data_IF_687882710374
#
_entry.id   IF_687882710374
#
_cell.length_a   1.000
_cell.length_b   1.000
_cell.length_c   1.000
_cell.angle_alpha   90.00
_cell.angle_beta   90.00
_cell.angle_gamma   90.00
#
_symmetry.space_group_name_H-M   'P 1'
#
loop_
_entity.id
_entity.type
_entity.pdbx_description
1 polymer ?
#
# COMPACT_ATOMS: atom_id res chain seq x y z
N UNK A 1 8.53 25.37 -24.12
CA UNK A 1 7.56 26.40 -24.33
C UNK A 1 6.85 26.32 -23.58
N UNK A 2 6.67 26.97 -22.08
CA UNK A 2 7.37 28.04 -22.27
C UNK A 2 6.72 27.52 -20.21
N UNK A 3 7.77 28.30 -19.44
CA UNK A 3 8.18 29.73 -19.08
C UNK A 3 9.56 28.96 -17.85
N UNK A 4 11.09 29.16 -18.89
CA UNK A 4 12.22 29.64 -18.19
C UNK A 4 12.59 31.38 -18.74
N UNK A 5 11.48 31.81 -17.64
CA UNK A 5 12.46 33.64 -18.11
C UNK A 5 12.82 34.51 -17.46
N UNK A 6 13.59 34.85 -16.69
CA UNK A 6 13.88 36.57 -15.94
C UNK A 6 13.41 36.63 -14.93
N UNK A 7 14.58 36.95 -13.63
CA UNK A 7 14.75 37.70 -13.48
C UNK A 7 15.98 37.83 -11.99
N UNK A 8 17.41 38.15 -12.11
CA UNK A 8 17.65 39.89 -12.31
C UNK A 8 18.81 39.86 -11.25
N UNK A 9 20.14 39.87 -12.18
CA UNK A 9 21.34 40.17 -11.38
C UNK A 9 21.50 41.68 -11.14
N UNK A 10 21.66 41.84 -9.61
CA UNK A 10 21.89 43.10 -9.54
C UNK A 10 22.17 42.91 -7.95
N UNK A 11 23.69 43.62 -7.53
CA UNK A 11 24.30 44.93 -6.68
C UNK A 11 24.10 43.60 -5.52
N UNK A 12 25.87 43.50 -5.37
CA UNK A 12 26.98 43.44 -4.56
C UNK A 12 26.50 45.25 -3.67
N UNK A 13 26.65 44.86 -2.15
CA UNK A 13 27.36 46.03 -1.36
C UNK A 13 26.23 46.16 -0.22
N UNK A 14 26.00 45.52 0.72
CA UNK A 14 26.54 46.91 2.33
C UNK A 14 26.25 45.71 3.58
N UNK A 15 27.61 46.00 4.08
CA UNK A 15 27.73 45.39 5.13
C UNK A 15 26.41 45.72 6.37
N UNK A 16 25.98 44.90 6.82
CA UNK A 16 25.39 45.23 7.95
C UNK A 16 25.63 43.58 9.38
N UNK A 17 26.07 43.81 10.43
CA UNK A 17 26.32 42.80 11.42
C UNK A 17 24.96 42.39 11.89
N UNK A 18 24.21 41.53 12.15
CA UNK A 18 23.23 41.24 13.24
C UNK A 18 23.17 39.97 13.00
N UNK A 19 23.26 39.04 14.34
CA UNK A 19 22.45 37.86 14.72
C UNK A 19 21.12 37.29 13.98
N UNK A 20 20.78 36.53 13.33
CA UNK A 20 20.05 35.55 14.19
C UNK A 20 20.09 34.04 13.67
N UNK A 21 20.39 33.44 14.20
CA UNK A 21 20.29 32.20 14.15
C UNK A 21 19.46 31.20 14.11
N UNK A 22 18.62 31.71 12.95
CA UNK A 22 17.50 30.96 12.85
C UNK A 22 17.83 29.87 12.12
N UNK A 23 17.90 28.65 12.93
CA UNK A 23 17.59 27.46 13.05
C UNK A 23 16.47 27.41 12.26
N UNK A 24 16.49 26.91 10.94
CA UNK A 24 15.39 26.37 10.05
C UNK A 24 14.73 25.56 11.05
N UNK A 25 13.54 26.17 11.47
CA UNK A 25 12.76 25.12 11.99
C UNK A 25 12.35 24.38 10.68
N UNK A 26 12.00 23.15 10.74
CA UNK A 26 11.61 21.99 9.58
C UNK A 26 10.01 21.91 10.39
N UNK A 27 9.49 22.50 9.74
CA UNK A 27 8.30 22.73 9.55
C UNK A 27 7.58 21.59 8.28
N UNK A 28 7.22 20.78 9.05
CA UNK A 28 5.94 19.89 8.21
C UNK A 28 6.58 18.79 7.88
N UNK A 29 7.92 18.12 8.53
CA UNK A 29 8.07 16.70 8.28
C UNK A 29 7.18 15.95 9.12
N UNK A 30 6.12 15.18 8.83
CA UNK A 30 4.91 14.66 9.59
C UNK A 30 5.88 13.85 10.00
N UNK A 31 6.45 13.39 11.32
CA UNK A 31 7.29 12.85 12.19
C UNK A 31 6.78 11.49 12.28
N UNK A 32 7.20 10.71 11.39
CA UNK A 32 7.29 9.42 11.71
C UNK A 32 7.71 9.05 12.79
N UNK A 33 6.94 8.05 13.86
CA UNK A 33 7.37 8.39 15.20
C UNK A 33 7.90 7.17 15.12
N UNK A 34 9.16 6.79 14.13
CA UNK A 34 9.80 5.29 14.09
C UNK A 34 11.05 5.33 13.55
N UNK A 35 12.06 4.81 14.25
CA UNK A 35 13.67 5.09 14.10
C UNK A 35 13.60 4.13 12.99
N UNK A 36 14.39 4.60 12.21
CA UNK A 36 14.23 3.65 10.65
C UNK A 36 15.02 2.41 10.73
N UNK A 37 15.37 1.33 11.99
CA UNK A 37 16.23 0.44 12.10
C UNK A 37 15.42 -0.99 11.79
N UNK A 38 13.94 -0.88 13.04
CA UNK A 38 13.13 -1.74 13.14
C UNK A 38 12.00 -2.36 12.90
N UNK A 39 11.12 -1.81 11.76
CA UNK A 39 9.67 -1.79 11.79
C UNK A 39 9.41 -3.19 11.86
N UNK A 40 8.83 -3.72 13.28
CA UNK A 40 8.15 -4.61 13.44
C UNK A 40 7.21 -4.86 12.52
N UNK A 41 7.11 -6.07 12.03
CA UNK A 41 5.38 -6.98 11.70
C UNK A 41 4.50 -6.45 11.95
N UNK A 42 4.18 -6.78 13.24
CA UNK A 42 3.12 -6.07 14.47
C UNK A 42 2.88 -4.77 13.93
N UNK A 43 4.15 -3.73 14.01
CA UNK A 43 3.47 -2.63 13.74
C UNK A 43 3.37 -1.72 12.62
N UNK A 44 3.66 -2.60 11.42
CA UNK A 44 3.44 -2.37 10.46
C UNK A 44 1.77 -2.24 9.58
N UNK A 45 1.85 -3.91 10.02
CA UNK A 45 0.03 -3.66 9.72
C UNK A 45 -0.80 -2.99 10.86
N UNK A 46 -0.60 -2.68 12.08
CA UNK A 46 -1.32 -1.98 12.88
C UNK A 46 -1.35 -0.02 12.36
N UNK A 47 0.20 0.05 11.84
CA UNK A 47 0.19 1.59 11.10
C UNK A 47 -0.35 1.67 9.56
N UNK A 48 -0.28 -0.08 8.80
CA UNK A 48 -1.50 0.41 7.68
C UNK A 48 -2.85 0.51 8.43
N UNK A 49 -3.21 -0.44 9.01
CA UNK A 49 -5.14 -0.42 9.71
C UNK A 49 -5.26 0.93 9.80
N UNK A 50 -4.59 1.54 10.97
CA UNK A 50 -4.80 3.02 11.38
C UNK A 50 -4.82 3.95 10.51
N UNK A 51 -4.16 3.76 9.16
CA UNK A 51 -3.68 4.89 8.04
C UNK A 51 -5.11 4.44 7.20
N UNK A 52 -5.80 3.79 6.91
CA UNK A 52 -6.73 2.61 6.10
C UNK A 52 -7.45 3.99 5.37
N UNK A 53 -8.18 4.61 5.58
CA UNK A 53 -8.67 5.81 4.99
C UNK A 53 -7.53 7.22 4.54
N UNK A 54 -6.49 7.10 4.98
CA UNK A 54 -5.75 8.22 4.96
C UNK A 54 -4.59 8.35 3.71
N UNK A 55 -5.37 9.09 2.46
CA UNK A 55 -4.40 9.07 1.52
C UNK A 55 -2.95 9.90 1.44
N UNK A 56 -3.47 11.01 2.64
CA UNK A 56 -1.77 11.81 2.91
C UNK A 56 -0.36 10.78 3.20
N UNK A 57 0.84 11.48 3.13
CA UNK A 57 1.49 11.22 3.54
C UNK A 57 2.67 10.15 3.15
N UNK A 58 3.54 9.83 3.57
CA UNK A 58 4.67 8.96 3.03
C UNK A 58 4.52 7.85 3.77
N UNK A 59 4.61 6.72 2.72
CA UNK A 59 4.92 5.29 3.89
C UNK A 59 5.96 4.80 3.87
N UNK A 60 6.52 4.66 4.60
CA UNK A 60 7.79 3.62 5.03
C UNK A 60 8.39 2.05 4.35
N UNK A 61 9.76 2.13 3.52
CA UNK A 61 9.72 0.86 2.34
C UNK A 61 9.16 -0.53 3.69
N UNK A 62 9.55 -0.34 5.05
CA UNK A 62 9.33 -1.67 5.68
C UNK A 62 7.54 -1.90 5.60
N UNK A 63 7.30 -0.35 6.03
CA UNK A 63 5.57 -0.52 6.41
C UNK A 63 4.94 -1.49 5.04
N UNK A 64 5.21 -1.28 3.38
CA UNK A 64 4.65 -1.38 2.02
C UNK A 64 5.28 -3.03 2.08
N UNK A 65 6.44 -3.64 2.33
CA UNK A 65 6.59 -4.65 2.42
C UNK A 65 6.21 -5.93 3.66
N UNK A 66 6.06 -5.19 4.63
CA UNK A 66 5.54 -6.64 5.55
C UNK A 66 4.15 -6.04 5.14
N UNK A 67 3.24 -5.15 4.74
CA UNK A 67 1.47 -5.50 4.00
C UNK A 67 1.49 -6.29 3.19
N UNK A 68 2.91 -6.35 2.28
CA UNK A 68 2.69 -6.94 0.93
C UNK A 68 2.89 -8.51 1.34
N UNK A 69 3.61 -9.10 2.46
CA UNK A 69 3.50 -10.43 2.63
C UNK A 69 2.32 -10.98 3.56
N UNK A 70 2.13 -9.63 4.49
CA UNK A 70 0.75 -9.84 5.92
C UNK A 70 -0.60 -10.13 4.09
N UNK A 71 -0.72 -9.98 2.99
CA UNK A 71 -1.86 -10.08 2.25
C UNK A 71 -1.90 -11.44 1.17
N UNK A 72 -0.50 -11.67 1.20
CA UNK A 72 -0.14 -12.86 0.56
C UNK A 72 -0.54 -13.66 1.30
N UNK A 73 0.11 -13.98 2.86
CA UNK A 73 -0.49 -14.59 4.15
C UNK A 73 -2.11 -15.09 4.16
N UNK A 74 -2.79 -13.82 4.20
CA UNK A 74 -4.19 -13.85 4.70
C UNK A 74 -4.25 -14.72 3.69
N UNK A 75 -4.37 -14.00 1.79
CA UNK A 75 -5.35 -14.86 0.82
C UNK A 75 -4.48 -15.92 0.36
N UNK A 76 -3.53 -16.45 1.41
CA UNK A 76 -3.06 -17.94 1.37
C UNK A 76 -3.72 -18.89 1.69
N UNK A 77 -4.06 -18.60 3.25
CA UNK A 77 -5.06 -19.07 3.99
C UNK A 77 -6.37 -18.99 3.20
N UNK A 78 -6.69 -18.18 3.21
CA UNK A 78 -8.39 -18.16 2.93
C UNK A 78 -8.89 -18.95 1.84
N UNK A 79 -7.69 -19.23 1.07
CA UNK A 79 -7.39 -20.13 -0.48
C UNK A 79 -7.39 -21.82 0.24
N UNK A 80 -6.67 -21.60 1.27
CA UNK A 80 -7.06 -23.12 1.95
C UNK A 80 -8.06 -23.43 2.59
N UNK A 81 -8.42 -22.67 3.29
CA UNK A 81 -9.45 -22.64 4.14
C UNK A 81 -11.32 -23.09 3.01
N UNK A 82 -11.14 -22.21 1.74
CA UNK A 82 -12.33 -22.16 0.54
C UNK A 82 -11.76 -23.73 0.26
N UNK A 83 -10.53 -24.08 -0.10
CA UNK A 83 -10.09 -25.93 -0.71
C UNK A 83 -11.20 -26.95 0.19
N UNK A 84 -10.46 -26.25 1.55
CA UNK A 84 -10.65 -26.96 2.59
C UNK A 84 -12.54 -27.59 2.98
N UNK A 85 -13.15 -26.00 2.83
CA UNK A 85 -14.78 -26.12 3.12
C UNK A 85 -15.10 -26.58 1.53
N UNK A 86 -14.97 -26.07 0.64
CA UNK A 86 -15.22 -26.60 -0.80
C UNK A 86 -15.34 -28.22 -0.90
N UNK A 87 -14.24 -28.33 -0.72
CA UNK A 87 -14.22 -30.30 -1.08
C UNK A 87 -14.87 -30.85 0.17
N UNK A 88 -14.97 -30.51 1.26
CA UNK A 88 -15.38 -31.10 2.29
C UNK A 88 -16.94 -31.15 2.19
N UNK A 89 -17.47 -30.20 2.16
CA UNK A 89 -19.26 -29.89 1.22
C UNK A 89 -19.35 -30.71 0.40
N UNK A 90 -18.52 -30.82 -0.75
CA UNK A 90 -18.91 -31.56 -2.27
C UNK A 90 -18.65 -32.94 -1.67
N UNK A 91 -17.73 -33.11 -1.05
CA UNK A 91 -17.62 -34.59 -0.44
C UNK A 91 -19.27 -35.20 0.26
N UNK A 92 -19.23 -34.20 1.40
CA UNK A 92 -20.71 -34.89 2.17
C UNK A 92 -21.55 -34.74 1.99
N UNK A 93 -22.12 -33.56 0.63
CA UNK A 93 -23.03 -33.36 -0.07
C UNK A 93 -23.34 -34.43 -1.32
N UNK A 94 -22.21 -35.00 -1.87
CA UNK A 94 -22.66 -36.29 -2.91
C UNK A 94 -23.17 -37.34 -2.36
N UNK A 95 -23.23 -37.44 -0.89
CA UNK A 95 -23.70 -39.14 -0.25
C UNK A 95 -25.26 -38.60 -0.13
N UNK A 96 -25.38 -37.08 0.76
CA UNK A 96 -26.74 -36.91 0.92
C UNK A 96 -27.89 -36.72 -0.52
N UNK A 97 -26.96 -36.65 -1.86
CA UNK A 97 -28.21 -36.41 -3.09
C UNK A 97 -28.98 -37.75 -4.01
N UNK A 98 -27.48 -38.63 -3.12
CA UNK A 98 -28.76 -40.09 -3.78
C UNK A 98 -29.44 -40.56 -2.95
N UNK A 99 -29.37 -40.31 -1.46
CA UNK A 99 -30.26 -40.84 -0.35
C UNK A 99 -31.35 -39.93 -0.49
N UNK A 100 -31.34 -38.67 -0.19
CA UNK A 100 -32.49 -37.62 0.22
C UNK A 100 -33.09 -36.90 -0.69
N UNK A 101 -32.56 -36.92 -2.49
CA UNK A 101 -33.26 -36.38 -3.14
C UNK A 101 -32.91 -34.77 -2.90
N UNK A 102 -31.99 -34.20 -2.07
CA UNK A 102 -31.46 -33.02 -1.76
C UNK A 102 -31.47 -32.11 -3.29
N UNK A 103 -32.20 -31.00 -3.30
CA UNK A 103 -32.37 -29.96 -4.39
C UNK A 103 -30.84 -29.45 -5.10
N UNK A 104 -30.29 -29.96 -6.06
CA UNK A 104 -29.07 -29.35 -6.77
C UNK A 104 -28.96 -27.76 -5.84
N UNK A 105 -30.06 -27.08 -6.14
CA UNK A 105 -29.86 -25.53 -4.93
C UNK A 105 -28.90 -25.32 -3.86
N UNK A 106 -29.11 -26.39 -2.74
CA UNK A 106 -28.53 -26.51 -2.02
C UNK A 106 -26.80 -26.39 -2.25
N UNK A 107 -26.58 -27.71 -3.14
CA UNK A 107 -25.23 -27.83 -3.22
C UNK A 107 -24.61 -26.90 -3.99
N UNK A 108 -24.97 -25.86 -4.86
CA UNK A 108 -24.62 -24.84 -5.74
C UNK A 108 -24.61 -23.53 -4.69
N UNK A 109 -25.36 -23.61 -3.57
CA UNK A 109 -25.43 -22.39 -2.87
C UNK A 109 -23.95 -22.69 -1.67
N UNK A 110 -24.24 -23.73 -0.99
CA UNK A 110 -22.63 -24.22 -0.26
C UNK A 110 -21.58 -24.18 -0.94
N UNK A 111 -21.13 -24.39 -2.04
CA UNK A 111 -19.90 -24.55 -3.29
C UNK A 111 -19.48 -22.58 -3.35
N UNK A 112 -20.79 -22.01 -2.95
CA UNK A 112 -20.22 -20.21 -3.92
C UNK A 112 -20.45 -19.74 -2.67
N UNK A 113 -20.53 -20.26 -1.21
CA UNK A 113 -21.18 -19.82 0.19
C UNK A 113 -19.33 -18.59 0.60
N UNK A 114 -18.59 -19.82 0.43
CA UNK A 114 -17.29 -19.45 0.81
C UNK A 114 -16.62 -18.52 0.27
N UNK A 115 -16.26 -18.90 -1.09
CA UNK A 115 -16.17 -17.37 -2.10
C UNK A 115 -16.77 -16.39 -1.92
N UNK A 116 -17.77 -15.92 -1.54
CA UNK A 116 -18.25 -14.99 -1.74
C UNK A 116 -17.80 -13.99 -0.16
N UNK A 117 -17.73 -15.15 1.07
CA UNK A 117 -17.06 -14.76 2.30
C UNK A 117 -15.42 -14.18 1.89
N UNK A 118 -14.72 -15.16 1.08
CA UNK A 118 -13.52 -14.74 1.10
C UNK A 118 -13.30 -13.15 -0.47
N UNK A 119 -14.45 -13.14 -0.73
CA UNK A 119 -14.79 -11.85 -1.28
C UNK A 119 -14.58 -10.46 -0.88
N UNK A 120 -15.53 -10.55 0.26
CA UNK A 120 -15.91 -9.45 1.31
C UNK A 120 -14.44 -9.31 2.06
N UNK A 121 -13.69 -10.27 2.07
CA UNK A 121 -12.88 -10.12 3.04
C UNK A 121 -11.68 -9.67 2.12
N UNK A 122 -11.69 -9.96 0.78
CA UNK A 122 -10.37 -9.33 -0.03
C UNK A 122 -10.99 -7.49 -0.62
N UNK A 123 -11.68 -7.54 -0.17
CA UNK A 123 -12.68 -6.15 -0.68
C UNK A 123 -12.47 -5.35 0.82
N UNK A 124 -11.91 -5.45 1.35
CA UNK A 124 -11.69 -4.89 3.19
C UNK A 124 -10.60 -5.08 2.76
N UNK A 125 -9.74 -5.46 2.36
CA UNK A 125 -8.12 -5.64 2.16
C UNK A 125 -7.99 -5.05 1.62
N UNK A 126 -8.18 -4.81 0.17
CA UNK A 126 -8.14 -3.98 -1.14
C UNK A 126 -7.78 -2.22 -0.77
N UNK A 127 -8.90 -1.28 -0.04
CA UNK A 127 -8.44 -0.31 0.05
C UNK A 127 -7.61 -0.20 0.96
N UNK A 128 -7.05 -1.04 2.44
CA UNK A 128 -5.24 -0.42 2.85
C UNK A 128 -4.36 -1.08 1.88
N UNK A 129 -4.70 -1.81 1.13
CA UNK A 129 -3.51 -1.94 -0.18
C UNK A 129 -3.42 -0.87 -0.91
N UNK A 130 -4.48 -0.67 -1.23
CA UNK A 130 -4.38 0.57 -2.37
C UNK A 130 -4.10 2.25 -1.56
N UNK A 131 -4.29 2.60 -0.30
CA UNK A 131 -3.63 3.37 0.30
C UNK A 131 -2.33 3.30 0.43
N UNK A 132 -1.60 2.02 1.05
CA UNK A 132 -0.45 2.00 1.19
C UNK A 132 0.54 2.39 -0.40
N UNK A 133 -0.55 2.06 -1.18
CA UNK A 133 0.56 2.30 -3.10
C UNK A 133 -0.17 3.27 -2.76
N UNK A 134 -0.93 3.81 -3.06
CA UNK A 134 -0.84 5.57 -3.36
C UNK A 134 0.12 6.51 -2.84
N UNK A 135 0.36 6.02 -1.28
CA UNK A 135 1.42 6.90 -0.35
C UNK A 135 2.67 6.39 -1.17
N UNK A 136 3.08 5.38 -1.23
CA UNK A 136 4.58 5.28 -2.22
C UNK A 136 4.52 5.77 -2.96
N UNK A 137 3.60 5.53 -4.21
CA UNK A 137 3.94 6.21 -5.39
C UNK A 137 4.27 7.82 -5.54
N UNK A 138 3.20 8.60 -3.75
CA UNK A 138 4.00 9.76 -4.02
C UNK A 138 4.79 10.27 -3.01
N UNK A 139 5.34 9.19 -2.79
CA UNK A 139 6.80 9.11 -2.43
C UNK A 139 7.84 8.82 -3.22
N UNK A 140 8.04 8.81 -4.83
CA UNK A 140 8.43 8.38 -6.17
C UNK A 140 8.46 9.81 -7.16
N UNK A 141 7.72 10.95 -6.63
CA UNK A 141 7.33 12.14 -7.14
C UNK A 141 6.49 11.44 -8.50
N UNK A 142 5.55 10.37 -8.24
CA UNK A 142 4.55 9.99 -9.51
C UNK A 142 3.24 10.52 -8.90
N UNK A 143 2.08 10.65 -9.60
CA UNK A 143 0.66 10.61 -9.94
C UNK A 143 0.30 9.28 -8.85
N UNK A 144 -1.17 9.81 -8.01
CA UNK A 144 -1.73 8.56 -7.45
C UNK A 144 -2.24 7.83 -8.42
N UNK A 145 -2.58 8.13 -9.65
CA UNK A 145 -3.12 7.54 -10.76
C UNK A 145 -2.60 6.29 -11.05
N UNK A 146 -1.55 6.09 -11.25
CA UNK A 146 -0.44 4.89 -11.59
C UNK A 146 -0.86 3.63 -10.79
N UNK A 147 -1.85 3.57 -10.08
CA UNK A 147 -1.98 2.72 -8.74
C UNK A 147 -3.34 1.79 -9.33
N UNK A 148 -4.17 2.72 -10.83
CA UNK A 148 -5.32 1.60 -11.22
C UNK A 148 -4.24 0.63 -12.64
N UNK A 149 -3.04 1.01 -13.03
CA UNK A 149 -2.47 -0.03 -13.56
C UNK A 149 -2.31 -1.43 -12.46
N UNK A 150 -2.63 -1.47 -11.19
CA UNK A 150 -3.06 -2.51 -10.34
C UNK A 150 -3.78 -3.44 -10.58
N UNK A 151 -4.94 -2.91 -11.26
CA UNK A 151 -6.30 -3.82 -11.82
C UNK A 151 -6.10 -4.53 -12.72
N UNK A 152 -4.74 -4.23 -13.23
CA UNK A 152 -4.25 -5.79 -13.84
C UNK A 152 -3.23 -6.25 -12.61
N UNK A 153 -3.21 -7.83 -12.31
CA UNK A 153 -2.75 -8.37 -10.97
C UNK A 153 -0.94 -8.17 -11.08
N UNK A 154 -0.62 -9.05 -12.53
CA UNK A 154 0.57 -9.04 -12.68
C UNK A 154 1.37 -7.54 -12.92
N UNK A 155 0.62 -7.19 -13.89
CA UNK A 155 1.42 -6.09 -14.27
C UNK A 155 1.25 -4.71 -13.11
N UNK A 156 0.63 -4.43 -12.42
CA UNK A 156 0.60 -4.09 -11.63
C UNK A 156 1.37 -4.05 -10.46
N UNK A 157 1.46 -5.17 -9.73
CA UNK A 157 2.65 -5.61 -8.58
C UNK A 157 3.95 -5.56 -9.34
N UNK A 158 4.42 -6.07 -10.52
CA UNK A 158 5.42 -5.74 -11.11
C UNK A 158 5.87 -4.30 -11.09
N UNK A 159 5.19 -3.28 -11.54
CA UNK A 159 5.56 -2.16 -11.84
C UNK A 159 5.50 -1.46 -10.02
N UNK A 160 4.91 -1.79 -9.64
CA UNK A 160 4.40 -1.49 -8.39
C UNK A 160 5.99 -1.81 -7.62
N UNK A 161 6.63 -2.82 -7.49
CA UNK A 161 7.73 -3.32 -7.54
C UNK A 161 9.01 -2.96 -7.71
N UNK A 162 8.75 -2.69 -9.38
CA UNK A 162 10.48 -2.21 -9.63
C UNK A 162 10.16 -0.37 -9.00
N UNK A 163 9.13 0.54 -8.82
CA UNK A 163 9.20 1.47 -8.20
C UNK A 163 9.27 1.69 -6.74
N UNK A 164 8.50 0.66 -5.97
CA UNK A 164 9.39 0.37 -4.77
C UNK A 164 11.20 0.30 -4.59
N UNK A 165 11.59 -0.04 -5.56
CA UNK A 165 12.91 -1.16 -5.35
C UNK A 165 13.82 0.90 -5.41
N UNK A 166 12.81 1.32 -5.78
CA UNK A 166 13.64 2.75 -6.50
C UNK A 166 13.94 3.56 -5.02
N UNK A 167 15.59 4.28 -5.18
CA UNK A 167 15.36 5.43 -3.99
C UNK A 167 14.40 6.85 -3.90
N UNK A 168 13.69 7.06 -2.99
CA UNK A 168 13.28 8.11 -3.03
C UNK A 168 14.34 9.51 -3.19
N UNK A 169 14.06 10.93 -4.42
CA UNK A 169 14.55 11.73 -5.21
C UNK A 169 14.69 12.16 -3.38
N UNK A 170 16.55 12.46 -2.96
CA UNK A 170 17.09 13.16 -1.97
C UNK A 170 17.34 13.86 -3.12
N UNK A 171 16.67 15.21 -2.86
CA UNK A 171 17.59 16.50 -3.66
C UNK A 171 18.36 16.90 -2.25
N UNK A 172 19.55 16.05 -2.44
CA UNK A 172 20.48 16.03 -1.80
C UNK A 172 20.84 17.96 -2.15
N UNK A 173 20.91 19.59 -2.18
CA UNK A 173 21.86 19.85 -2.25
C UNK A 173 23.08 20.07 -2.08
N UNK A 174 23.42 19.21 -3.00
CA UNK A 174 25.32 19.34 -3.22
C UNK A 174 25.69 20.44 -3.63
N UNK A 175 25.17 21.58 -3.12
CA UNK A 175 25.94 22.62 -3.65
C UNK A 175 26.19 23.43 -2.18
N UNK A 176 27.46 22.86 -1.44
CA UNK A 176 27.87 23.72 -0.58
C UNK A 176 29.29 23.64 -1.05
N UNK A 177 29.20 24.60 -2.25
CA UNK A 177 30.83 25.00 -2.55
C UNK A 177 30.30 26.01 -3.23
#
# INVERSE_FOLDING_TARGET
>A
MLSCFAFGLSSQLSGEKAHSSLSCKKEGSMAYSYSPGELTFKDAVITCLKNYFNFYGRASRAEYWWWFFFNILVMSVAFLFDILIVSGFAFGISELQHSSGTPGAVVVAGMFLPFILTMIVALLLLLPTLTVAVRRLHDVDRSGFWVFITVIPILGTVLLLYWHLLPSSQTVSANYE
#
